data_IF_848514785057
#
_entry.id   IF_848514785057
#
_cell.length_a   1.000
_cell.length_b   1.000
_cell.length_c   1.000
_cell.angle_alpha   90.00
_cell.angle_beta   90.00
_cell.angle_gamma   90.00
#
_symmetry.space_group_name_H-M   'P 1'
#
loop_
_entity.id
_entity.type
_entity.pdbx_description
1 polymer ?
#
# COMPACT_ATOMS: atom_id res chain seq x y z
N UNK A 1 11.82 27.40 -6.84
CA UNK A 1 10.45 26.37 -6.89
C UNK A 1 9.59 26.91 -7.67
N UNK A 2 8.78 26.41 -8.01
CA UNK A 2 7.40 26.73 -9.02
C UNK A 2 6.30 26.55 -8.15
N UNK A 3 5.38 27.16 -8.82
CA UNK A 3 4.11 27.12 -7.92
C UNK A 3 3.27 26.17 -6.78
N UNK A 4 3.69 24.65 -7.61
CA UNK A 4 3.01 23.98 -6.42
C UNK A 4 3.55 23.79 -5.24
N UNK A 5 5.10 23.78 -5.77
CA UNK A 5 5.95 23.42 -4.80
C UNK A 5 6.04 24.32 -3.40
N UNK A 6 5.74 25.66 -3.71
CA UNK A 6 5.92 27.04 -3.27
C UNK A 6 4.69 26.41 -2.09
N UNK A 7 3.14 26.21 -2.89
CA UNK A 7 2.20 26.29 -1.91
C UNK A 7 1.82 24.93 -0.97
N UNK A 8 2.92 24.00 -1.40
CA UNK A 8 2.78 22.86 -1.01
C UNK A 8 3.77 22.93 0.38
N UNK A 9 4.86 23.62 0.65
CA UNK A 9 6.22 23.91 1.08
C UNK A 9 5.34 23.35 3.03
N UNK A 10 4.54 24.30 3.11
CA UNK A 10 3.70 24.39 4.58
C UNK A 10 3.38 22.79 4.95
N UNK A 11 2.88 22.17 4.21
CA UNK A 11 2.42 21.26 4.24
C UNK A 11 3.74 19.81 4.38
N UNK A 12 4.52 20.00 3.58
CA UNK A 12 5.86 19.34 3.65
C UNK A 12 6.38 19.44 5.07
N UNK A 13 6.51 20.62 5.74
CA UNK A 13 6.85 20.87 7.15
C UNK A 13 6.09 20.39 8.01
N UNK A 14 4.78 20.32 7.86
CA UNK A 14 3.71 20.29 9.18
C UNK A 14 3.88 18.20 8.64
N UNK A 15 4.10 17.16 7.54
CA UNK A 15 4.72 16.02 7.47
C UNK A 15 5.99 15.81 8.36
N UNK A 16 6.82 16.68 7.87
CA UNK A 16 8.43 16.20 8.73
C UNK A 16 7.96 16.68 10.11
N UNK A 17 7.32 17.76 11.02
CA UNK A 17 7.20 17.63 12.25
C UNK A 17 6.14 16.70 12.50
N UNK A 18 5.52 16.03 12.08
CA UNK A 18 4.52 14.71 12.55
C UNK A 18 5.45 13.61 12.44
N UNK A 19 6.37 13.79 11.58
CA UNK A 19 7.25 12.14 11.46
C UNK A 19 8.13 12.32 12.86
N UNK A 20 8.83 13.57 12.56
CA UNK A 20 9.55 13.61 13.71
C UNK A 20 9.10 13.61 15.21
N UNK A 21 7.68 13.94 15.99
CA UNK A 21 7.11 13.44 17.02
C UNK A 21 6.74 11.87 16.65
N UNK A 22 6.18 11.60 16.12
CA UNK A 22 5.72 9.84 16.49
C UNK A 22 7.32 9.12 16.42
N UNK A 23 8.42 9.28 15.75
CA UNK A 23 9.50 8.78 15.69
C UNK A 23 10.21 8.92 17.03
N UNK A 24 10.10 10.10 17.89
CA UNK A 24 10.66 9.91 19.37
C UNK A 24 9.90 9.20 20.25
N UNK A 25 8.64 8.65 20.04
CA UNK A 25 7.96 8.33 20.61
C UNK A 25 7.71 6.32 20.71
N UNK A 26 8.59 6.11 19.37
CA UNK A 26 8.24 4.60 18.52
C UNK A 26 8.13 3.46 19.91
N UNK A 27 8.83 3.12 20.68
CA UNK A 27 8.45 1.98 21.61
C UNK A 27 7.14 2.54 22.16
N UNK A 28 7.16 3.44 22.93
CA UNK A 28 5.11 3.69 23.57
C UNK A 28 4.43 3.27 22.26
N UNK A 29 4.50 3.92 20.99
CA UNK A 29 3.82 3.81 19.86
C UNK A 29 3.38 2.33 19.58
N UNK A 30 5.03 1.51 19.41
CA UNK A 30 4.70 0.11 19.33
C UNK A 30 3.52 -1.08 20.23
N UNK A 31 4.22 -0.82 21.63
CA UNK A 31 3.51 -0.97 22.62
C UNK A 31 2.24 -0.89 22.62
N UNK A 32 1.47 0.55 22.36
CA UNK A 32 0.15 0.86 21.88
C UNK A 32 -0.68 0.10 20.80
N UNK A 33 0.61 0.08 19.52
CA UNK A 33 -0.54 -0.02 18.29
C UNK A 33 -0.76 -1.84 18.64
N UNK A 34 0.19 -2.69 19.37
CA UNK A 34 -0.06 -4.04 19.69
C UNK A 34 -1.20 -4.27 20.26
N UNK A 35 -0.84 -3.23 21.45
CA UNK A 35 -2.44 -3.17 22.66
C UNK A 35 -3.46 -2.74 21.81
N UNK A 36 -3.86 -2.14 20.69
CA UNK A 36 -5.22 -1.93 20.25
C UNK A 36 -5.63 -3.03 19.32
N UNK A 37 -4.48 -3.38 18.64
CA UNK A 37 -4.19 -4.43 17.86
C UNK A 37 -5.02 -5.61 18.09
N UNK A 38 -4.49 -6.37 19.16
CA UNK A 38 -4.99 -7.52 20.04
C UNK A 38 -6.53 -7.29 20.60
N UNK A 39 -6.27 -6.08 21.02
CA UNK A 39 -8.22 -5.94 21.82
C UNK A 39 -9.46 -5.58 20.24
N UNK A 40 -8.91 -4.99 19.17
CA UNK A 40 -9.58 -4.93 18.23
C UNK A 40 -9.81 -6.58 17.68
N UNK A 41 -8.65 -7.36 17.38
CA UNK A 41 -9.07 -8.56 17.11
C UNK A 41 -9.54 -9.69 18.22
N UNK A 42 -9.84 -9.22 19.03
CA UNK A 42 -10.07 -10.54 20.15
C UNK A 42 -11.19 -10.97 19.82
N UNK A 43 -12.04 -10.85 19.23
CA UNK A 43 -13.58 -11.63 19.12
C UNK A 43 -13.14 -12.22 17.83
N UNK A 44 -11.92 -12.49 17.13
CA UNK A 44 -11.97 -12.94 15.84
C UNK A 44 -11.72 -14.25 15.81
N UNK A 45 -11.99 -14.83 14.73
CA UNK A 45 -11.92 -16.46 14.91
C UNK A 45 -10.09 -16.89 15.16
N UNK A 46 -9.06 -15.95 14.75
CA UNK A 46 -7.70 -15.89 14.77
C UNK A 46 -7.55 -15.56 16.21
N UNK A 47 -8.46 -14.88 16.71
CA UNK A 47 -8.01 -13.60 18.35
C UNK A 47 -8.89 -14.73 19.29
N UNK A 48 -9.58 -15.59 18.91
CA UNK A 48 -9.92 -17.00 19.66
C UNK A 48 -9.24 -17.62 19.62
N UNK A 49 -8.43 -18.10 18.78
CA UNK A 49 -7.45 -19.38 18.52
C UNK A 49 -5.86 -19.46 19.28
N UNK A 50 -5.67 -17.75 19.79
CA UNK A 50 -4.67 -17.38 20.34
C UNK A 50 -4.99 -17.19 21.84
N UNK A 51 -6.31 -17.29 22.12
CA UNK A 51 -6.36 -16.43 23.42
C UNK A 51 -6.33 -14.70 23.50
N UNK A 52 -6.44 -13.90 22.60
CA UNK A 52 -5.93 -12.76 22.40
C UNK A 52 -6.79 -12.20 23.99
N UNK A 53 -7.55 -12.54 24.94
CA UNK A 53 -8.34 -12.10 25.55
C UNK A 53 -7.09 -11.71 26.95
N UNK A 54 -6.16 -12.81 26.76
CA UNK A 54 -5.20 -13.26 28.08
C UNK A 54 -3.89 -12.85 27.55
N UNK A 55 -4.24 -11.89 26.62
CA UNK A 55 -2.64 -11.01 26.16
C UNK A 55 -2.52 -9.54 26.76
N UNK A 56 -1.95 -9.31 27.68
CA UNK A 56 -1.84 -8.24 28.75
C UNK A 56 -0.65 -7.32 28.34
N UNK A 57 0.39 -7.95 27.79
CA UNK A 57 1.89 -7.30 27.36
C UNK A 57 2.58 -8.21 26.11
N UNK A 58 3.58 -7.34 25.80
CA UNK A 58 4.47 -8.22 24.77
C UNK A 58 4.81 -9.57 24.74
N UNK A 59 5.48 -9.87 26.23
CA UNK A 59 5.50 -11.45 26.45
C UNK A 59 4.49 -12.17 26.19
N UNK A 60 3.12 -12.09 26.35
CA UNK A 60 2.02 -12.54 26.42
C UNK A 60 1.75 -13.01 25.13
N UNK A 61 1.82 -11.89 24.10
CA UNK A 61 1.83 -11.90 22.65
C UNK A 61 2.81 -12.68 22.25
N UNK A 62 3.94 -12.84 22.21
CA UNK A 62 4.58 -13.68 21.83
C UNK A 62 4.97 -15.00 22.37
N UNK A 63 4.11 -15.46 23.55
CA UNK A 63 3.97 -16.65 23.89
C UNK A 63 2.54 -17.75 22.84
N UNK A 64 1.62 -16.60 22.93
CA UNK A 64 0.60 -16.70 22.33
C UNK A 64 0.13 -17.34 20.91
N UNK A 65 1.07 -16.42 19.85
CA UNK A 65 0.92 -16.24 18.65
C UNK A 65 2.58 -16.73 18.28
N UNK A 66 2.63 -17.81 17.27
CA UNK A 66 3.78 -18.18 16.99
C UNK A 66 4.25 -17.31 15.85
N UNK A 67 5.77 -17.52 15.22
CA UNK A 67 5.78 -16.90 13.86
C UNK A 67 5.75 -17.66 12.79
N UNK A 68 4.95 -17.28 11.78
CA UNK A 68 4.09 -18.05 10.80
C UNK A 68 4.43 -18.11 9.47
N UNK A 69 4.27 -18.46 8.53
CA UNK A 69 4.68 -18.11 6.85
C UNK A 69 2.90 -18.53 6.55
N UNK A 70 2.65 -18.14 4.75
CA UNK A 70 1.84 -17.93 4.50
C UNK A 70 0.84 -19.08 4.21
N UNK A 71 1.71 -20.40 4.12
CA UNK A 71 0.60 -21.73 4.11
C UNK A 71 0.02 -22.20 5.65
N UNK A 72 1.22 -21.52 6.91
CA UNK A 72 0.16 -21.10 7.95
C UNK A 72 -0.84 -20.93 8.27
N UNK A 73 -1.17 -19.42 7.89
CA UNK A 73 -2.27 -18.69 7.62
C UNK A 73 -3.38 -18.55 6.72
N UNK A 74 -2.80 -19.82 5.61
CA UNK A 74 -3.21 -20.31 4.58
C UNK A 74 -5.37 -20.52 4.98
N UNK A 75 -5.42 -21.75 6.01
CA UNK A 75 -6.69 -21.72 6.50
C UNK A 75 -7.74 -20.62 6.86
N UNK A 76 -6.78 -19.69 7.37
CA UNK A 76 -8.02 -18.39 7.72
C UNK A 76 -8.44 -17.61 6.22
N UNK A 77 -7.48 -17.59 5.93
CA UNK A 77 -7.43 -17.16 4.24
C UNK A 77 -8.80 -17.55 3.58
N UNK A 78 -8.63 -19.00 3.54
CA UNK A 78 -9.46 -19.37 2.74
C UNK A 78 -10.99 -19.72 2.85
N UNK A 79 -11.17 -19.32 4.94
CA UNK A 79 -12.07 -18.91 5.25
C UNK A 79 -12.49 -18.19 4.92
N UNK A 80 -11.93 -16.91 4.48
CA UNK A 80 -12.37 -15.38 4.30
C UNK A 80 -13.04 -15.87 2.73
N UNK A 81 -11.77 -16.19 2.01
CA UNK A 81 -12.28 -16.56 0.25
C UNK A 81 -13.56 -17.61 0.30
N UNK A 82 -14.11 -18.01 1.23
CA UNK A 82 -15.43 -18.41 1.16
C UNK A 82 -16.48 -17.45 1.72
N UNK A 83 -16.35 -16.44 2.28
CA UNK A 83 -17.44 -14.76 3.03
C UNK A 83 -17.19 -15.40 4.06
N UNK A 84 -16.40 -15.71 4.97
CA UNK A 84 -16.43 -15.61 6.56
C UNK A 84 -15.93 -14.81 7.17
N UNK A 85 -16.99 -14.06 7.79
CA UNK A 85 -16.27 -12.32 8.36
C UNK A 85 -15.74 -12.89 9.63
N UNK A 86 -14.77 -11.77 10.32
CA UNK A 86 -14.18 -12.11 11.43
C UNK A 86 -13.29 -12.69 11.78
N UNK A 87 -12.37 -13.24 11.09
CA UNK A 87 -11.46 -14.11 10.71
C UNK A 87 -9.92 -14.07 11.27
N UNK A 88 -9.24 -13.41 10.34
CA UNK A 88 -8.41 -12.67 11.30
C UNK A 88 -7.96 -10.76 11.51
N UNK A 89 -9.35 -11.02 10.98
CA UNK A 89 -9.42 -9.24 11.28
C UNK A 89 -10.90 -8.77 11.54
N UNK A 90 -11.49 -8.00 12.29
CA UNK A 90 -13.58 -7.72 12.48
C UNK A 90 -13.64 -6.97 10.99
N UNK A 91 -14.72 -7.80 10.56
CA UNK A 91 -15.58 -7.54 9.47
C UNK A 91 -15.27 -8.30 8.34
N UNK A 92 -14.67 -7.77 7.04
CA UNK A 92 -14.52 -8.53 6.02
C UNK A 92 -13.30 -7.46 5.28
N UNK A 93 -12.12 -7.90 4.60
CA UNK A 93 -11.06 -7.14 4.20
C UNK A 93 -12.01 -5.90 3.05
N UNK A 94 -11.21 -4.90 2.96
CA UNK A 94 -11.70 -3.85 2.37
C UNK A 94 -10.84 -4.60 0.79
N UNK A 95 -9.86 -5.12 0.59
CA UNK A 95 -9.50 -5.79 -0.82
C UNK A 95 -8.52 -6.64 -0.24
N UNK A 96 -8.23 -7.81 -1.68
CA UNK A 96 -7.24 -9.29 -1.68
C UNK A 96 -6.17 -8.63 -2.51
N UNK A 97 -4.66 -8.42 -1.78
CA UNK A 97 -3.70 -7.94 -2.54
C UNK A 97 -3.43 -9.52 -2.57
N UNK A 98 -2.84 -9.78 -3.97
CA UNK A 98 -2.75 -11.20 -5.05
C UNK A 98 -1.60 -10.53 -5.68
N UNK A 99 -0.47 -12.07 -4.94
CA UNK A 99 1.26 -12.20 -4.99
C UNK A 99 1.03 -13.15 -6.15
N UNK A 100 1.93 -13.35 -6.88
CA UNK A 100 2.24 -14.41 -8.05
C UNK A 100 3.19 -15.40 -7.11
N UNK A 101 3.31 -15.87 -5.77
CA UNK A 101 3.39 -16.68 -5.23
C UNK A 101 4.10 -17.80 -6.31
N UNK A 102 5.28 -18.08 -6.25
CA UNK A 102 6.28 -19.06 -6.68
C UNK A 102 6.14 -20.51 -6.63
N UNK A 103 5.95 -20.98 -5.03
CA UNK A 103 5.99 -21.72 -4.58
C UNK A 103 4.23 -22.90 -4.27
N UNK A 104 3.36 -21.85 -4.13
CA UNK A 104 2.15 -22.06 -3.25
C UNK A 104 1.27 -21.83 -4.31
N UNK A 105 1.41 -21.41 -5.32
CA UNK A 105 0.24 -20.99 -6.16
C UNK A 105 0.16 -19.08 -5.69
N UNK A 106 -1.08 -18.38 -6.53
CA UNK A 106 -1.36 -17.38 -5.85
C UNK A 106 -1.80 -16.81 -4.42
N UNK A 107 -1.31 -16.20 -3.93
CA UNK A 107 -1.33 -16.48 -2.24
C UNK A 107 -2.63 -14.54 -2.34
N UNK A 108 -3.35 -14.75 -1.51
CA UNK A 108 -4.38 -13.81 -1.32
C UNK A 108 -3.94 -13.08 0.55
N UNK A 109 -3.22 -11.78 0.01
CA UNK A 109 -3.39 -10.74 1.04
C UNK A 109 -4.27 -10.43 1.72
N UNK A 110 -5.51 -10.52 2.98
CA UNK A 110 -6.39 -9.36 3.30
C UNK A 110 -5.85 -8.13 3.71
N UNK A 111 -6.26 -7.11 3.30
CA UNK A 111 -6.52 -5.60 3.51
C UNK A 111 -7.26 -5.35 4.36
N UNK A 112 -7.36 -4.88 5.02
CA UNK A 112 -8.33 -4.07 6.43
C UNK A 112 -8.76 -2.64 5.54
N UNK A 113 -10.00 -2.20 6.15
CA UNK A 113 -10.51 -1.09 5.64
C UNK A 113 -9.48 0.06 6.79
N UNK A 114 -8.77 -0.65 7.76
CA UNK A 114 -8.23 0.43 8.84
C UNK A 114 -7.01 0.87 7.65
N UNK A 115 -6.06 0.34 7.35
CA UNK A 115 -4.99 -0.58 7.14
C UNK A 115 -4.95 0.34 5.29
N UNK A 116 -6.44 0.52 4.66
CA UNK A 116 -6.17 0.89 3.15
C UNK A 116 -5.36 2.46 3.09
N UNK A 117 -5.33 3.35 4.14
CA UNK A 117 -4.96 4.86 4.09
C UNK A 117 -3.54 4.76 4.20
N UNK A 118 -3.00 4.13 4.96
CA UNK A 118 -1.80 3.81 4.44
C UNK A 118 -0.72 3.36 3.89
N UNK A 119 -1.65 2.58 2.63
CA UNK A 119 -0.75 2.70 1.47
C UNK A 119 -0.30 3.93 0.96
N UNK A 120 -1.66 5.03 0.46
CA UNK A 120 -1.38 5.98 -0.03
C UNK A 120 -0.40 7.05 0.86
N UNK A 121 -0.88 6.81 1.68
CA UNK A 121 -0.44 7.63 2.76
C UNK A 121 1.34 8.23 3.49
N UNK A 122 1.69 7.05 3.83
CA UNK A 122 3.19 6.44 3.58
C UNK A 122 4.19 6.91 2.26
N UNK A 123 3.70 6.44 1.46
CA UNK A 123 4.19 6.99 0.14
C UNK A 123 4.44 8.31 -0.06
N UNK A 124 2.88 9.21 0.03
CA UNK A 124 2.93 10.74 0.30
C UNK A 124 3.84 11.31 1.14
N UNK A 125 3.75 10.81 2.35
CA UNK A 125 4.55 11.06 3.40
C UNK A 125 6.13 10.90 3.37
N UNK A 126 6.73 9.46 2.77
CA UNK A 126 7.66 10.06 2.14
C UNK A 126 8.15 11.19 1.56
N UNK A 127 7.61 11.42 0.49
CA UNK A 127 8.34 12.21 -0.52
C UNK A 127 8.13 13.56 -0.14
N UNK A 128 6.93 13.83 0.76
CA UNK A 128 6.72 15.47 1.47
C UNK A 128 7.33 15.42 2.68
N UNK A 129 8.27 14.43 3.35
CA UNK A 129 9.58 14.52 4.22
C UNK A 129 10.84 14.93 3.60
N UNK A 130 10.67 14.20 2.44
CA UNK A 130 11.94 14.35 1.50
C UNK A 130 12.14 15.83 1.33
N UNK A 131 11.34 16.51 0.80
CA UNK A 131 10.73 18.08 0.22
C UNK A 131 10.82 18.99 1.43
N UNK A 132 10.39 18.34 2.85
CA UNK A 132 10.15 19.29 4.03
C UNK A 132 11.60 19.46 4.58
N UNK A 133 12.26 18.72 4.53
CA UNK A 133 14.09 18.33 4.60
C UNK A 133 15.39 19.35 3.92
N UNK A 134 14.79 18.78 2.65
CA UNK A 134 15.79 19.57 1.93
C UNK A 134 15.68 20.64 0.78
N UNK A 135 13.80 20.87 0.47
CA UNK A 135 13.70 22.53 0.12
C UNK A 135 13.53 21.76 -1.36
N UNK A 136 14.24 20.48 -1.64
CA UNK A 136 14.22 20.18 -2.86
C UNK A 136 12.17 19.58 -3.42
N UNK A 137 11.46 20.59 -4.01
CA UNK A 137 10.65 20.57 -4.42
C UNK A 137 9.78 20.59 -6.11
N UNK A 138 10.48 20.62 -6.80
CA UNK A 138 10.95 20.73 -7.96
C UNK A 138 10.31 19.20 -8.63
N UNK A 139 9.67 18.29 -8.19
CA UNK A 139 9.26 16.92 -8.51
C UNK A 139 7.63 17.29 -8.29
N UNK A 140 7.21 18.57 -8.02
CA UNK A 140 5.89 18.65 -7.62
C UNK A 140 5.67 19.55 -8.58
N UNK A 141 6.08 20.19 -9.58
CA UNK A 141 6.17 20.77 -10.73
C UNK A 141 6.09 20.16 -12.24
N UNK A 142 6.08 19.48 -12.18
CA UNK A 142 6.09 18.25 -13.34
C UNK A 142 5.06 17.36 -13.21
N UNK A 143 4.70 16.50 -13.89
CA UNK A 143 4.26 14.95 -14.05
C UNK A 143 4.75 13.91 -13.47
N UNK A 144 4.08 12.87 -12.74
CA UNK A 144 4.58 11.92 -12.05
C UNK A 144 4.31 10.81 -12.66
N UNK A 145 5.03 10.08 -13.16
CA UNK A 145 5.05 8.22 -13.41
C UNK A 145 5.03 7.16 -12.31
N UNK A 146 3.89 6.83 -12.42
CA UNK A 146 3.48 5.24 -12.02
C UNK A 146 3.40 3.67 -12.38
N UNK A 147 4.59 3.56 -12.72
CA UNK A 147 4.38 2.14 -12.86
C UNK A 147 4.14 1.03 -12.43
N UNK A 148 2.86 0.78 -12.35
CA UNK A 148 2.28 -0.18 -11.40
C UNK A 148 1.37 -1.34 -12.47
N UNK A 149 1.30 -2.20 -11.42
CA UNK A 149 0.56 -3.87 -11.88
C UNK A 149 -1.21 -3.18 -12.18
N UNK A 150 -1.58 -3.84 -13.27
CA UNK A 150 -3.11 -3.32 -13.80
C UNK A 150 -3.75 -2.94 -12.09
N UNK A 151 -4.89 -2.51 -12.70
CA UNK A 151 -5.55 -1.52 -11.81
C UNK A 151 -6.92 -2.29 -12.08
N UNK A 152 -7.65 -3.28 -12.88
CA UNK A 152 -8.44 -4.65 -13.08
C UNK A 152 -8.44 -4.89 -11.49
N UNK A 153 -9.41 -4.83 -10.78
CA UNK A 153 -9.71 -5.93 -9.53
C UNK A 153 -11.33 -6.98 -10.34
N UNK A 154 -10.73 -8.02 -9.72
CA UNK A 154 -11.61 -9.15 -10.16
C UNK A 154 -12.52 -9.30 -8.65
N UNK A 155 -13.25 -9.73 -8.71
CA UNK A 155 -14.00 -10.52 -6.83
C UNK A 155 -13.41 -11.77 -6.22
N UNK A 156 -13.42 -11.63 -5.16
CA UNK A 156 -13.19 -13.01 -4.42
C UNK A 156 -14.32 -13.18 -3.19
N UNK A 157 -15.37 -13.52 -3.00
CA UNK A 157 -16.40 -13.66 -2.00
C UNK A 157 -16.74 -12.13 -1.78
N UNK A 158 -16.81 -11.58 -2.29
CA UNK A 158 -17.94 -10.25 -2.56
C UNK A 158 -16.23 -9.10 -2.47
N UNK A 159 -15.23 -9.29 -2.04
CA UNK A 159 -13.65 -8.62 -1.92
C UNK A 159 -12.92 -8.48 -3.26
N UNK A 160 -13.15 -7.18 -3.60
CA UNK A 160 -12.41 -6.19 -4.43
C UNK A 160 -10.96 -7.13 -4.10
N UNK A 161 -10.52 -7.69 -5.73
CA UNK A 161 -9.19 -8.90 -5.10
C UNK A 161 -8.39 -7.96 -6.59
N UNK A 162 -7.18 -8.17 -6.63
CA UNK A 162 -6.24 -7.51 -7.35
C UNK A 162 -4.98 -8.03 -6.89
N UNK A 163 -3.93 -7.14 -7.64
CA UNK A 163 -2.35 -6.55 -7.19
C UNK A 163 -2.31 -5.67 -6.57
N UNK A 164 -1.24 -5.48 -5.79
CA UNK A 164 -1.46 -4.81 -4.42
C UNK A 164 -1.00 -3.13 -5.20
N UNK A 165 -0.17 -3.18 -6.19
CA UNK A 165 0.03 -2.10 -7.29
C UNK A 165 -1.07 -1.29 -7.97
N UNK A 166 -1.77 -2.07 -8.07
CA UNK A 166 -2.83 -1.98 -9.06
C UNK A 166 -3.95 -2.00 -8.28
N UNK A 167 -4.27 -1.95 -6.52
CA UNK A 167 -4.95 -1.55 -5.57
C UNK A 167 -4.48 0.06 -5.49
N UNK A 168 -3.60 0.20 -5.81
CA UNK A 168 -3.00 1.65 -5.09
C UNK A 168 -3.55 2.56 -5.93
N UNK A 169 -3.80 2.60 -7.46
CA UNK A 169 -4.61 2.93 -8.12
C UNK A 169 -6.07 3.44 -7.29
N UNK A 170 -6.58 2.71 -7.06
CA UNK A 170 -7.90 3.00 -6.64
C UNK A 170 -7.92 4.24 -5.33
N UNK A 171 -6.90 3.92 -4.64
CA UNK A 171 -6.37 5.07 -3.18
C UNK A 171 -6.22 6.02 -3.47
N UNK A 172 -5.44 6.62 -4.54
CA UNK A 172 -5.28 7.72 -4.98
C UNK A 172 -6.24 8.99 -4.99
N UNK A 173 -6.66 10.09 -4.58
CA UNK A 173 -7.55 10.87 -4.69
C UNK A 173 -7.75 11.46 -6.27
N UNK A 174 -8.97 11.27 -6.94
CA UNK A 174 -8.87 12.11 -8.21
C UNK A 174 -8.41 12.97 -8.75
N UNK A 175 -8.77 14.19 -7.89
CA UNK A 175 -7.34 15.07 -8.37
C UNK A 175 -6.10 15.02 -8.38
N UNK A 176 -5.72 14.42 -7.49
CA UNK A 176 -4.05 14.45 -7.76
C UNK A 176 -3.70 13.09 -9.17
N UNK A 177 -4.88 12.35 -9.71
CA UNK A 177 -4.52 11.41 -10.45
C UNK A 177 -4.00 12.52 -11.46
N UNK A 178 -4.79 13.44 -11.75
CA UNK A 178 -4.62 14.60 -13.08
C UNK A 178 -3.41 15.00 -13.89
N UNK A 179 -2.07 14.12 -12.97
CA UNK A 179 -0.98 15.00 -13.06
C UNK A 179 -0.26 13.59 -13.35
N UNK A 180 -1.04 12.31 -12.86
CA UNK A 180 0.22 10.84 -13.15
C UNK A 180 -0.30 10.30 -14.40
N UNK A 181 0.78 9.63 -14.96
CA UNK A 181 1.00 8.81 -16.63
C UNK A 181 1.29 7.32 -15.66
N UNK A 182 1.25 6.81 -16.29
CA UNK A 182 0.68 6.13 -17.50
C UNK A 182 -1.49 6.54 -17.68
N UNK A 183 -2.08 6.83 -18.37
CA UNK A 183 -3.47 6.71 -17.89
C UNK A 183 -3.93 5.66 -18.28
N UNK A 184 -5.10 5.54 -17.72
CA UNK A 184 -5.83 4.11 -17.14
C UNK A 184 -6.25 3.29 -18.19
N UNK A 185 -6.60 3.41 -19.27
CA UNK A 185 -6.55 2.49 -20.39
C UNK A 185 -4.80 2.01 -20.82
N UNK A 186 -3.68 2.63 -20.60
CA UNK A 186 -2.66 2.56 -20.73
C UNK A 186 -2.49 0.92 -19.51
N UNK A 187 -2.68 1.71 -18.22
CA UNK A 187 -2.75 0.73 -16.78
C UNK A 187 -3.21 -0.29 -17.16
N UNK A 188 -4.13 -0.98 -17.80
CA UNK A 188 -5.02 -1.95 -17.49
C UNK A 188 -4.62 -2.88 -19.23
N UNK A 189 -3.59 -2.76 -19.65
CA UNK A 189 -3.33 -3.57 -20.29
C UNK A 189 -2.39 -4.42 -19.88
N UNK A 190 -2.72 -5.99 -20.04
CA UNK A 190 -1.85 -7.35 -19.51
C UNK A 190 -0.79 -7.31 -19.83
N UNK A 191 -0.41 -7.59 -21.28
CA UNK A 191 1.29 -7.50 -22.15
C UNK A 191 1.95 -6.57 -21.30
N UNK A 192 3.02 -7.17 -20.99
CA UNK A 192 3.94 -6.33 -20.26
C UNK A 192 4.66 -5.67 -21.07
N UNK A 193 4.95 -6.10 -22.41
CA UNK A 193 5.82 -5.70 -23.94
C UNK A 193 5.16 -4.46 -24.09
N UNK A 194 3.99 -4.59 -24.66
CA UNK A 194 2.93 -3.33 -24.97
C UNK A 194 2.91 -2.35 -24.51
N UNK A 195 2.38 -2.72 -23.05
CA UNK A 195 1.93 -1.77 -21.95
C UNK A 195 2.94 -0.63 -22.17
N UNK A 196 4.57 -1.30 -21.89
CA UNK A 196 5.73 -0.41 -21.47
C UNK A 196 5.63 0.38 -22.75
N UNK A 197 5.49 -0.07 -24.25
CA UNK A 197 5.50 1.52 -25.39
C UNK A 197 4.56 1.86 -25.22
N UNK A 198 3.87 1.74 -24.77
CA UNK A 198 2.39 2.80 -24.85
C UNK A 198 2.62 3.44 -23.57
N UNK A 199 3.13 3.13 -22.65
CA UNK A 199 3.86 4.50 -21.21
C UNK A 199 4.64 5.01 -21.90
N UNK A 200 5.96 4.57 -23.07
CA UNK A 200 6.84 5.41 -23.60
C UNK A 200 6.20 6.57 -24.39
N UNK A 201 5.40 6.40 -25.22
CA UNK A 201 4.50 7.18 -26.32
C UNK A 201 3.85 8.34 -25.42
N UNK A 202 2.90 7.83 -23.99
CA UNK A 202 2.21 8.97 -23.15
C UNK A 202 3.57 9.67 -22.71
N UNK A 203 4.24 9.48 -22.07
CA UNK A 203 5.69 9.99 -21.51
C UNK A 203 6.66 10.60 -22.07
N UNK A 204 7.02 10.06 -23.12
CA UNK A 204 8.43 10.61 -23.72
C UNK A 204 9.06 11.78 -24.03
N UNK A 205 7.52 12.78 -24.30
CA UNK A 205 7.02 14.10 -24.45
C UNK A 205 6.65 15.30 -23.20
N UNK A 206 6.76 14.50 -22.45
CA UNK A 206 6.52 15.00 -21.38
C UNK A 206 7.09 15.79 -20.03
N UNK A 207 7.19 16.61 -19.40
CA UNK A 207 7.87 17.21 -18.27
C UNK A 207 7.61 16.20 -17.23
N UNK A 208 8.24 14.93 -16.74
CA UNK A 208 8.06 13.69 -16.07
C UNK A 208 9.32 14.35 -14.97
N UNK A 209 8.92 14.34 -13.75
CA UNK A 209 9.79 14.47 -12.49
C UNK A 209 9.95 13.98 -11.07
N UNK A 210 8.81 12.98 -11.45
CA UNK A 210 8.63 11.91 -10.41
C UNK A 210 8.72 10.68 -10.99
N UNK A 211 9.12 9.77 -10.49
CA UNK A 211 9.13 8.38 -11.09
C UNK A 211 8.77 7.22 -9.93
N UNK A 212 8.12 6.49 -10.08
CA UNK A 212 7.48 5.59 -9.04
C UNK A 212 7.54 4.23 -9.98
N UNK A 213 7.80 3.17 -8.71
CA UNK A 213 7.85 1.60 -9.68
C UNK A 213 8.51 1.22 -9.09
N UNK A 214 8.34 -0.36 -9.47
CA UNK A 214 9.80 -1.47 -8.79
C UNK A 214 10.87 -1.26 -9.85
N UNK A 215 12.30 -1.12 -9.17
CA UNK A 215 13.21 -1.12 -10.00
C UNK A 215 13.50 -2.03 -11.12
N UNK A 216 13.18 -2.89 -11.15
CA UNK A 216 13.17 -3.32 -12.79
C UNK A 216 12.23 -3.19 -13.80
N UNK A 217 11.23 -2.49 -13.42
CA UNK A 217 10.30 -1.74 -14.45
C UNK A 217 10.70 -0.41 -14.49
N UNK A 218 11.59 0.23 -14.19
CA UNK A 218 11.75 1.58 -13.96
C UNK A 218 12.83 1.41 -14.72
N UNK A 219 13.82 0.33 -14.67
CA UNK A 219 14.82 0.41 -15.33
C UNK A 219 14.80 -0.09 -17.08
N UNK A 220 13.13 -0.92 -17.04
CA UNK A 220 12.57 -1.29 -19.15
C UNK A 220 12.81 -0.27 -19.23
N UNK A 221 11.83 0.46 -18.51
CA UNK A 221 11.30 1.28 -18.98
C UNK A 221 12.08 2.68 -19.62
N UNK A 222 13.46 2.79 -18.73
CA UNK A 222 14.67 3.94 -19.24
C UNK A 222 15.32 3.12 -20.28
N UNK A 223 15.19 1.42 -20.29
CA UNK A 223 16.07 1.22 -21.43
C UNK A 223 15.51 1.06 -23.05
N UNK A 224 13.77 1.66 -22.98
CA UNK A 224 13.38 1.99 -24.02
C UNK A 224 13.28 3.10 -24.21
N UNK A 225 13.23 4.10 -23.76
CA UNK A 225 13.03 5.83 -23.92
C UNK A 225 14.52 6.17 -24.93
#
# INVERSE_FOLDING_TARGET
>A
MGFRSFLLYPFAKYVVNKISRWSANAIADQEKILSNLVKDARNTAFGKDHQFEKIHNYEDFKAAVSIRDYEDLKPYVERIKQGEKDVLWPGKPAYFAKTSGTTSGVKYIPMSRESTPSHFGTARDAVFNYFGKTGNGKWLDGKLIFLSGSPTLETTAGIPTGRLSGISNHLVPAWLRSNQLPSWDTNCVEDWEEKLERIVDETINQDMRLISGIPPWVQMYYERL
#
